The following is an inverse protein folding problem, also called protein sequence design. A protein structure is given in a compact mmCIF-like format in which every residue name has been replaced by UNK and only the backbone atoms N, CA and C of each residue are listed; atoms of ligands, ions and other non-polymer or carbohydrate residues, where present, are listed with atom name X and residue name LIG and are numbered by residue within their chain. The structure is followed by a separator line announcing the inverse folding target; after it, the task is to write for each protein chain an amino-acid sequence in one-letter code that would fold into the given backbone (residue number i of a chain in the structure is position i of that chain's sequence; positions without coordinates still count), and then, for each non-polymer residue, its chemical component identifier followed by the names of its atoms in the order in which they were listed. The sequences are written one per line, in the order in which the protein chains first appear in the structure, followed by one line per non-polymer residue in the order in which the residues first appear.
data_IF_782609351235
#
_entry.id   IF_782609351235
#
_cell.length_a   1.000
_cell.length_b   1.000
_cell.length_c   1.000
_cell.angle_alpha   90.00
_cell.angle_beta   90.00
_cell.angle_gamma   90.00
#
_symmetry.space_group_name_H-M   'P 1'
#
loop_
_entity.id
_entity.type
_entity.pdbx_description
1 polymer ?
#
# COMPACT_ATOMS: atom_id res chain seq x y z
N UNK A 1 -26.50 4.69 -18.61
CA UNK A 1 -25.54 3.87 -18.14
C UNK A 1 -27.05 3.35 -18.06
N UNK A 2 -27.94 2.53 -18.79
CA UNK A 2 -28.90 2.00 -18.52
C UNK A 2 -29.20 0.59 -18.24
N UNK A 3 -28.50 -0.50 -18.16
CA UNK A 3 -28.47 -1.46 -16.98
C UNK A 3 -27.63 -1.52 -15.95
N UNK A 4 -28.58 -2.46 -14.90
CA UNK A 4 -28.09 -2.68 -13.77
C UNK A 4 -27.49 -4.49 -13.80
N UNK A 5 -26.29 -3.58 -12.51
CA UNK A 5 -25.64 -4.93 -12.42
C UNK A 5 -26.15 -6.16 -11.67
N UNK A 6 -26.73 -7.70 -11.68
CA UNK A 6 -27.11 -8.28 -11.15
C UNK A 6 -26.45 -9.14 -9.70
N UNK A 7 -25.29 -8.91 -9.77
CA UNK A 7 -24.54 -8.65 -8.60
C UNK A 7 -23.94 -7.22 -7.54
N UNK A 8 -24.45 -6.14 -8.13
CA UNK A 8 -23.60 -4.73 -7.96
C UNK A 8 -24.69 -3.66 -7.44
N UNK A 9 -25.73 -4.15 -7.97
CA UNK A 9 -26.60 -3.23 -8.50
C UNK A 9 -26.03 -1.84 -8.91
N UNK A 10 -25.13 -1.55 -9.35
CA UNK A 10 -24.43 -0.54 -10.12
C UNK A 10 -24.69 -0.46 -11.80
N UNK A 11 -24.70 0.86 -12.14
CA UNK A 11 -25.48 1.20 -13.47
C UNK A 11 -23.81 0.86 -14.73
N UNK A 12 -24.06 -0.03 -15.68
CA UNK A 12 -23.57 -0.68 -16.66
C UNK A 12 -23.54 0.50 -17.73
N UNK A 13 -22.38 0.10 -18.70
CA UNK A 13 -22.63 0.26 -20.21
C UNK A 13 -23.40 -0.56 -20.88
N UNK A 14 -24.23 -0.02 -22.09
CA UNK A 14 -25.27 -1.44 -22.95
C UNK A 14 -24.10 -2.17 -23.61
N UNK A 15 -22.96 -1.52 -23.88
CA UNK A 15 -21.64 -3.02 -24.34
C UNK A 15 -20.81 -2.85 -23.48
N UNK A 16 -20.72 -2.99 -22.03
CA UNK A 16 -20.27 -3.47 -21.55
C UNK A 16 -19.74 -4.82 -21.38
N UNK A 17 -18.21 -4.84 -21.57
CA UNK A 17 -17.56 -6.60 -21.35
C UNK A 17 -18.25 -7.44 -20.14
N UNK A 18 -18.25 -8.72 -20.06
CA UNK A 18 -18.82 -8.94 -19.53
C UNK A 18 -17.71 -9.52 -18.18
N UNK A 19 -18.11 -8.97 -17.46
CA UNK A 19 -16.56 -8.95 -16.04
C UNK A 19 -15.93 -7.92 -15.50
N UNK A 20 -16.38 -6.48 -16.15
CA UNK A 20 -15.83 -5.56 -15.90
C UNK A 20 -16.52 -4.85 -14.52
N UNK A 21 -17.69 -4.89 -14.96
CA UNK A 21 -17.54 -4.21 -13.44
C UNK A 21 -18.10 -5.21 -12.08
N UNK A 22 -18.02 -6.23 -12.26
CA UNK A 22 -18.13 -7.37 -11.49
C UNK A 22 -17.64 -8.73 -12.14
N UNK A 23 -16.00 -9.11 -11.97
CA UNK A 23 -15.98 -10.30 -12.54
C UNK A 23 -16.00 -11.53 -12.20
N UNK A 24 -17.05 -11.84 -13.06
CA UNK A 24 -18.15 -13.24 -12.86
C UNK A 24 -18.33 -13.47 -11.44
N UNK A 25 -18.59 -12.35 -10.32
CA UNK A 25 -18.99 -12.02 -8.76
C UNK A 25 -18.29 -12.98 -7.87
N UNK A 26 -16.94 -13.69 -8.05
CA UNK A 26 -16.00 -14.18 -7.37
C UNK A 26 -14.73 -13.98 -7.55
N UNK A 27 -13.98 -12.89 -6.57
CA UNK A 27 -12.89 -12.94 -5.79
C UNK A 27 -12.44 -13.59 -4.83
N UNK A 28 -12.04 -14.73 -5.19
CA UNK A 28 -11.62 -15.84 -4.30
C UNK A 28 -10.59 -14.70 -3.02
N UNK A 29 -10.87 -14.72 -1.91
CA UNK A 29 -9.16 -14.64 -0.72
C UNK A 29 -8.49 -15.33 -0.94
N UNK A 30 -7.18 -15.47 -0.98
CA UNK A 30 -6.63 -16.92 -0.59
C UNK A 30 -6.48 -16.80 1.34
N UNK A 31 -6.40 -17.88 1.19
CA UNK A 31 -6.67 -18.37 3.19
C UNK A 31 -5.07 -17.98 3.19
N UNK A 32 -5.95 -17.64 4.64
CA UNK A 32 -4.27 -16.61 5.70
C UNK A 32 -3.35 -17.81 5.77
N UNK A 33 -2.12 -17.53 5.10
CA UNK A 33 -0.89 -18.32 5.60
C UNK A 33 -0.49 -18.19 6.86
N UNK A 34 -0.15 -19.31 7.39
CA UNK A 34 0.31 -19.49 8.64
C UNK A 34 2.08 -18.56 8.49
N UNK A 35 2.37 -17.85 9.77
CA UNK A 35 3.67 -16.62 9.64
C UNK A 35 4.88 -17.90 9.09
N UNK A 36 5.65 -16.86 8.85
CA UNK A 36 6.59 -17.31 8.04
C UNK A 36 7.81 -17.36 9.13
N UNK A 37 8.82 -18.61 9.55
CA UNK A 37 9.62 -18.17 10.87
C UNK A 37 10.62 -16.96 10.53
N UNK A 38 11.51 -15.76 11.16
CA UNK A 38 11.42 -15.88 12.66
C UNK A 38 9.86 -15.63 13.23
N UNK A 39 8.93 -15.42 12.89
CA UNK A 39 7.71 -15.11 13.51
C UNK A 39 7.02 -15.93 13.94
N UNK A 40 6.55 -17.52 13.86
CA UNK A 40 6.15 -18.42 14.81
C UNK A 40 7.03 -18.43 15.62
N UNK A 41 8.64 -18.66 15.71
CA UNK A 41 8.82 -19.09 16.85
C UNK A 41 8.91 -17.84 17.89
N UNK A 42 9.06 -16.90 17.72
CA UNK A 42 9.03 -15.49 18.76
C UNK A 42 7.78 -15.68 19.16
N UNK A 43 7.18 -15.94 18.67
CA UNK A 43 5.32 -15.86 19.26
C UNK A 43 4.66 -16.99 20.04
N UNK A 44 5.39 -17.98 19.93
CA UNK A 44 5.50 -19.30 20.16
C UNK A 44 6.19 -19.59 21.77
N UNK A 45 7.02 -19.16 22.17
CA UNK A 45 7.89 -18.58 23.26
C UNK A 45 9.08 -19.39 23.01
N UNK A 46 9.48 -20.01 21.92
CA UNK A 46 10.35 -20.27 21.55
C UNK A 46 12.03 -19.18 21.38
N UNK A 47 13.11 -19.62 21.66
CA UNK A 47 14.04 -18.99 22.57
C UNK A 47 14.70 -18.83 21.15
N UNK A 48 14.57 -17.33 20.35
CA UNK A 48 15.17 -17.16 19.31
C UNK A 48 16.08 -16.26 19.19
N UNK A 49 17.48 -16.36 18.72
CA UNK A 49 18.64 -14.69 18.21
C UNK A 49 17.77 -13.99 17.24
N UNK A 50 16.76 -14.25 16.11
CA UNK A 50 16.48 -13.62 15.09
C UNK A 50 15.43 -12.28 15.12
N UNK A 51 15.78 -11.36 14.84
CA UNK A 51 15.41 -10.01 15.00
C UNK A 51 14.16 -10.21 13.97
N UNK A 52 12.85 -9.67 13.87
CA UNK A 52 11.80 -9.47 13.79
C UNK A 52 11.50 -8.03 13.60
N UNK A 53 11.26 -7.20 12.21
CA UNK A 53 10.83 -5.73 11.79
C UNK A 53 9.38 -5.48 12.61
N UNK A 54 9.56 -4.52 12.61
CA UNK A 54 8.07 -3.64 13.13
C UNK A 54 6.81 -3.82 12.67
N UNK A 55 6.91 -3.95 11.38
CA UNK A 55 6.13 -4.20 10.35
C UNK A 55 5.69 -5.91 10.18
N UNK A 56 7.14 -6.37 10.31
CA UNK A 56 6.42 -7.92 10.45
C UNK A 56 5.61 -7.95 11.59
N UNK A 57 6.11 -8.15 12.35
CA UNK A 57 4.99 -7.76 14.00
C UNK A 57 3.95 -7.52 14.28
N UNK A 58 3.75 -6.42 13.67
CA UNK A 58 2.21 -5.67 13.56
C UNK A 58 1.73 -6.76 12.25
N UNK A 59 1.92 -6.62 11.23
CA UNK A 59 1.28 -7.02 10.48
C UNK A 59 0.82 -8.90 11.34
N UNK A 60 1.49 -9.45 11.40
CA UNK A 60 1.32 -11.07 12.31
C UNK A 60 0.11 -10.56 13.41
N UNK A 61 0.11 -9.82 14.32
CA UNK A 61 -0.45 -8.78 15.61
C UNK A 61 -2.07 -8.89 14.67
N UNK A 62 -2.30 -8.29 13.66
CA UNK A 62 -3.64 -8.01 12.74
C UNK A 62 -3.96 -9.40 12.18
N UNK A 63 -3.00 -10.31 11.70
CA UNK A 63 -3.69 -11.27 10.85
C UNK A 63 -4.80 -12.40 12.18
N UNK A 64 -5.74 -13.12 10.40
CA UNK A 64 -6.84 -13.80 11.61
C UNK A 64 -6.47 -15.14 11.32
N UNK A 65 -6.76 -16.13 12.62
CA UNK A 65 -6.45 -17.35 12.46
C UNK A 65 -7.64 -17.89 12.83
N UNK A 66 -8.04 -19.46 12.19
CA UNK A 66 -9.04 -20.01 12.52
C UNK A 66 -9.53 -20.10 13.54
N UNK A 67 -8.46 -20.81 14.71
CA UNK A 67 -8.23 -21.35 15.74
C UNK A 67 -7.86 -20.22 17.20
N UNK A 68 -8.01 -18.66 16.47
CA UNK A 68 -7.66 -17.82 17.66
C UNK A 68 -8.64 -16.35 17.08
N UNK A 69 -9.13 -16.28 18.30
CA UNK A 69 -9.82 -14.54 18.08
C UNK A 69 -8.56 -13.24 18.12
N UNK A 70 -8.80 -12.83 17.39
CA UNK A 70 -8.29 -11.31 17.26
C UNK A 70 -9.44 -10.48 17.73
N UNK A 71 -8.97 -9.91 18.70
CA UNK A 71 -9.50 -9.04 19.68
C UNK A 71 -9.24 -7.51 18.87
N UNK A 72 -8.08 -7.41 18.50
CA UNK A 72 -7.94 -6.21 17.97
C UNK A 72 -9.02 -5.47 16.51
N UNK A 73 -9.11 -6.72 15.84
CA UNK A 73 -9.92 -6.35 15.07
C UNK A 73 -11.12 -6.44 15.71
N UNK A 74 -11.71 -6.20 16.51
CA UNK A 74 -13.07 -6.52 17.07
C UNK A 74 -13.57 -4.82 17.43
N UNK A 75 -12.93 -4.19 17.62
CA UNK A 75 -12.56 -2.96 18.76
C UNK A 75 -12.74 -1.37 17.92
N UNK A 76 -13.24 -1.92 16.21
CA UNK A 76 -13.94 -0.74 15.81
C UNK A 76 -13.06 0.46 15.89
N UNK A 77 -13.46 1.60 16.15
CA UNK A 77 -13.12 2.82 15.65
C UNK A 77 -11.41 2.88 16.38
N UNK A 78 -11.25 2.46 17.50
CA UNK A 78 -10.18 2.01 18.28
C UNK A 78 -8.63 1.16 17.84
N UNK A 79 -9.36 0.37 17.13
CA UNK A 79 -8.59 -0.53 15.85
C UNK A 79 -8.06 0.58 14.57
N UNK A 80 -9.11 1.05 14.15
CA UNK A 80 -8.31 2.17 13.08
C UNK A 80 -7.07 3.01 13.80
N UNK A 81 -7.59 3.60 15.22
CA UNK A 81 -6.29 4.22 15.31
C UNK A 81 -5.67 3.68 16.07
N UNK A 82 -5.47 2.39 15.97
CA UNK A 82 -3.88 1.18 16.13
C UNK A 82 -3.48 0.96 15.19
N UNK A 83 -4.38 0.81 14.10
CA UNK A 83 -3.25 0.77 12.63
C UNK A 83 -2.76 1.88 12.02
N UNK A 84 -3.30 2.93 12.37
CA UNK A 84 -2.94 4.47 12.24
C UNK A 84 -1.07 4.86 13.11
N UNK A 85 -1.42 4.42 14.18
CA UNK A 85 -0.23 4.81 15.21
C UNK A 85 0.86 3.91 14.89
N UNK A 86 0.46 2.62 14.78
CA UNK A 86 1.70 1.21 14.38
C UNK A 86 1.92 1.56 13.27
N UNK A 87 1.33 1.98 12.19
CA UNK A 87 2.05 2.35 10.30
C UNK A 87 2.73 3.55 11.18
N UNK A 88 2.19 5.22 11.83
CA UNK A 88 3.28 5.91 12.33
C UNK A 88 4.55 5.35 12.70
N UNK A 89 4.57 4.61 13.50
CA UNK A 89 6.15 3.52 14.24
C UNK A 89 6.50 3.40 13.18
N UNK A 90 6.20 2.25 12.40
CA UNK A 90 6.97 1.68 11.53
C UNK A 90 7.63 2.59 10.58
N UNK A 91 6.80 3.92 10.14
CA UNK A 91 7.44 4.61 9.07
C UNK A 91 7.95 5.80 9.96
N UNK A 92 8.22 6.24 11.15
CA UNK A 92 9.38 6.74 11.63
C UNK A 92 10.28 6.17 11.95
N UNK A 93 10.92 4.46 12.02
CA UNK A 93 11.82 3.30 12.25
C UNK A 93 12.06 3.55 10.56
N UNK A 94 11.51 3.57 10.20
CA UNK A 94 12.16 3.55 8.55
C UNK A 94 13.12 4.99 8.13
N UNK A 95 12.62 6.00 8.32
CA UNK A 95 12.82 7.36 8.16
C UNK A 95 14.03 7.21 9.06
N UNK A 96 13.99 7.10 10.27
CA UNK A 96 15.01 7.19 11.38
C UNK A 96 16.34 6.19 10.24
N UNK A 97 16.16 4.91 10.02
CA UNK A 97 17.17 3.80 9.48
C UNK A 97 17.80 4.71 7.94
N UNK A 98 17.11 4.97 7.28
CA UNK A 98 17.52 6.12 5.96
C UNK A 98 18.28 7.08 6.45
N UNK A 99 18.08 7.96 7.31
CA UNK A 99 18.94 9.13 8.56
C UNK A 99 20.08 8.86 8.93
N UNK A 100 20.57 7.46 8.97
CA UNK A 100 21.47 6.92 9.62
C UNK A 100 22.79 6.13 9.15
N UNK A 101 22.11 5.63 7.98
CA UNK A 101 22.65 4.96 6.88
C UNK A 101 22.77 5.97 5.63
N UNK A 102 22.67 6.48 5.42
CA UNK A 102 22.85 7.24 4.12
C UNK A 102 24.53 6.69 3.78
N UNK A 103 25.35 6.64 4.35
CA UNK A 103 27.08 6.39 3.55
C UNK A 103 26.67 5.50 2.67
N UNK A 104 26.05 4.53 3.40
CA UNK A 104 25.67 3.16 2.88
C UNK A 104 24.87 3.00 1.52
N UNK A 105 24.01 3.88 1.79
CA UNK A 105 23.05 4.14 0.83
C UNK A 105 23.77 4.76 -0.84
N UNK A 106 25.05 5.59 -0.49
CA UNK A 106 25.46 5.82 -1.35
C UNK A 106 24.99 7.27 -1.61
N UNK A 107 24.60 8.33 -0.31
CA UNK A 107 24.24 9.27 -0.53
C UNK A 107 25.40 10.74 -0.98
N UNK A 108 26.26 10.28 -0.87
CA UNK A 108 28.00 11.12 -1.25
C UNK A 108 27.79 11.42 -3.21
N UNK A 109 27.55 10.56 -3.60
CA UNK A 109 27.32 10.66 -4.93
C UNK A 109 26.11 11.32 -5.52
N UNK A 110 25.39 11.57 -4.98
CA UNK A 110 24.17 12.67 -5.23
C UNK A 110 24.32 13.82 -4.33
N UNK A 111 24.87 14.32 -3.56
CA UNK A 111 25.39 15.37 -2.68
C UNK A 111 26.14 16.17 -4.12
N UNK A 112 26.88 15.56 -4.76
CA UNK A 112 27.86 16.36 -6.12
C UNK A 112 27.46 16.47 -7.00
N UNK A 113 26.35 15.55 -7.08
CA UNK A 113 25.10 16.26 -8.12
C UNK A 113 24.47 17.40 -8.12
N UNK A 114 23.73 17.58 -6.65
CA UNK A 114 23.03 18.35 -6.63
C UNK A 114 23.83 19.48 -6.01
N UNK A 115 25.24 20.21 -5.59
CA UNK A 115 25.88 20.76 -5.64
C UNK A 115 26.19 21.38 -6.91
N UNK A 116 26.62 20.30 -7.62
CA UNK A 116 26.77 21.37 -9.42
C UNK A 116 25.73 21.28 -9.83
N UNK A 117 24.59 21.41 -9.62
CA UNK A 117 23.18 21.76 -9.93
C UNK A 117 22.84 23.19 -8.85
N UNK A 118 22.87 23.03 -7.67
CA UNK A 118 22.95 24.62 -6.99
C UNK A 118 24.48 25.16 -7.36
N UNK A 119 24.82 24.93 -7.18
CA UNK A 119 26.63 25.61 -7.59
C UNK A 119 26.38 26.17 -8.32
N UNK A 120 25.54 26.06 -9.43
CA UNK A 120 25.61 26.69 -10.78
C UNK A 120 25.01 28.15 -10.63
N UNK A 121 24.00 27.89 -10.06
CA UNK A 121 22.54 29.02 -9.68
C UNK A 121 22.84 29.99 -8.92
N UNK A 122 23.42 29.97 -7.43
CA UNK A 122 23.62 31.13 -7.11
C UNK A 122 24.43 30.70 -5.71
N UNK A 123 25.70 31.59 -5.80
CA UNK A 123 26.90 31.32 -4.67
C UNK A 123 26.60 32.05 -3.63
N UNK A 124 25.84 31.41 -2.79
CA UNK A 124 25.75 32.47 -1.30
C UNK A 124 24.38 31.60 -0.68
N UNK A 125 24.96 30.20 -0.57
CA UNK A 125 23.81 30.00 0.60
C UNK A 125 24.73 29.59 1.43
N UNK A 126 24.54 30.33 2.99
CA UNK A 126 24.95 29.43 4.03
C UNK A 126 24.73 28.36 4.65
N UNK A 127 25.65 27.35 4.84
CA UNK A 127 25.89 26.08 4.94
C UNK A 127 25.30 25.70 6.46
N UNK A 128 25.13 26.60 6.93
CA UNK A 128 25.29 26.10 8.41
C UNK A 128 23.61 26.62 9.53
N UNK A 129 23.22 27.27 7.97
CA UNK A 129 21.29 27.27 8.97
C UNK A 129 20.55 25.98 7.86
N UNK A 130 21.14 25.50 7.40
CA UNK A 130 20.14 24.25 6.64
C UNK A 130 20.54 22.78 7.48
N UNK A 131 19.59 22.84 8.22
CA UNK A 131 19.94 21.37 9.34
C UNK A 131 20.31 20.24 8.32
N UNK A 132 21.24 19.20 8.54
CA UNK A 132 21.44 18.11 8.03
C UNK A 132 20.33 16.97 6.91
N UNK A 133 19.93 17.61 5.75
CA UNK A 133 18.90 17.03 4.60
C UNK A 133 19.96 16.07 4.29
N UNK A 134 18.91 14.87 4.82
CA UNK A 134 19.19 13.83 4.22
C UNK A 134 18.22 13.40 2.87
N UNK A 135 19.02 12.39 2.38
CA UNK A 135 18.71 12.18 0.75
C UNK A 135 17.32 11.35 1.16
N UNK A 136 16.06 11.28 0.37
CA UNK A 136 15.14 10.00 0.42
C UNK A 136 15.55 9.08 -0.37
N UNK A 137 15.97 7.82 -1.45
CA UNK A 137 15.91 7.32 -2.25
C UNK A 137 14.51 7.33 -2.98
N UNK A 138 14.82 7.17 -4.47
CA UNK A 138 13.37 6.44 -5.03
C UNK A 138 12.47 5.57 -4.58
N UNK A 139 13.30 4.60 -3.63
CA UNK A 139 12.31 3.78 -3.27
C UNK A 139 11.58 3.81 -2.18
N UNK A 140 11.67 5.31 -1.70
CA UNK A 140 10.55 5.98 -0.87
C UNK A 140 9.25 6.59 -1.20
N UNK A 141 8.02 5.35 -1.27
CA UNK A 141 7.24 5.95 -1.53
C UNK A 141 7.29 8.29 -1.48
N UNK A 142 6.76 9.07 -2.58
CA UNK A 142 6.63 10.41 -2.09
C UNK A 142 7.73 11.14 -1.71
N UNK A 143 8.87 10.21 -1.75
CA UNK A 143 10.19 11.16 -2.34
C UNK A 143 10.36 11.83 -3.29
N UNK A 144 10.69 13.24 -3.55
CA UNK A 144 11.01 13.45 -4.69
C UNK A 144 11.69 12.80 -5.76
N UNK A 145 12.08 11.90 -6.09
CA UNK A 145 12.79 11.02 -6.67
C UNK A 145 11.75 10.19 -7.17
N UNK A 146 11.14 9.90 -5.88
CA UNK A 146 10.20 8.49 -6.65
C UNK A 146 9.05 9.07 -7.06
N UNK A 147 8.79 10.78 -6.99
CA UNK A 147 8.00 11.28 -8.21
C UNK A 147 8.48 11.48 -9.19
N UNK A 148 9.46 11.95 -9.26
CA UNK A 148 10.56 12.17 -10.72
C UNK A 148 10.39 11.05 -11.56
N UNK A 149 10.56 9.83 -10.81
CA UNK A 149 10.46 8.32 -11.42
C UNK A 149 9.43 8.32 -12.34
N UNK A 150 8.34 8.21 -11.40
CA UNK A 150 6.87 8.15 -12.23
C UNK A 150 6.64 9.03 -13.37
N UNK A 151 7.23 10.37 -12.90
CA UNK A 151 6.61 11.22 -14.23
C UNK A 151 7.68 11.01 -15.39
N UNK A 152 9.34 10.41 -15.15
CA UNK A 152 9.86 9.91 -16.61
C UNK A 152 9.14 8.69 -16.92
N UNK A 153 8.64 7.48 -16.48
CA UNK A 153 8.17 6.87 -16.62
C UNK A 153 6.66 6.88 -17.81
N UNK A 154 5.80 7.51 -17.09
CA UNK A 154 4.93 7.82 -18.31
C UNK A 154 5.09 8.96 -18.98
N UNK A 155 5.88 9.52 -19.10
CA UNK A 155 6.63 10.18 -20.43
C UNK A 155 7.39 9.25 -21.39
N UNK A 156 7.78 8.38 -21.09
CA UNK A 156 8.31 7.45 -21.33
C UNK A 156 7.13 6.35 -22.39
N UNK A 157 6.40 6.19 -21.64
CA UNK A 157 5.39 5.32 -22.10
C UNK A 157 4.74 6.17 -22.93
N UNK A 158 3.90 7.88 -22.76
CA UNK A 158 3.40 8.44 -23.67
C UNK A 158 3.95 8.18 -25.03
N UNK A 159 5.22 8.61 -25.61
CA UNK A 159 6.25 8.76 -25.85
C UNK A 159 6.56 7.43 -26.99
N UNK A 160 6.40 5.87 -26.58
CA UNK A 160 6.50 4.94 -26.72
C UNK A 160 4.78 3.89 -27.49
N UNK A 161 3.42 4.50 -26.86
CA UNK A 161 2.47 4.09 -26.90
C UNK A 161 1.87 5.08 -27.46
N UNK A 162 1.83 6.21 -27.50
CA UNK A 162 0.67 7.29 -27.52
C UNK A 162 0.36 8.23 -26.56
N UNK A 163 -0.76 9.02 -26.79
CA UNK A 163 -1.86 9.56 -25.49
C UNK A 163 -2.42 8.37 -25.42
N UNK A 164 -2.67 8.15 -23.80
CA UNK A 164 -3.61 7.31 -22.89
C UNK A 164 -5.30 7.83 -23.74
N UNK A 165 -5.88 6.79 -23.87
CA UNK A 165 -7.43 6.88 -24.83
C UNK A 165 -8.57 7.19 -23.24
N UNK A 166 -8.23 6.25 -22.83
CA UNK A 166 -8.69 5.64 -21.75
C UNK A 166 -8.54 6.30 -20.26
N UNK A 167 -9.45 7.18 -19.26
CA UNK A 167 -9.22 7.29 -17.69
C UNK A 167 -10.26 6.53 -17.26
N UNK A 168 -9.65 5.68 -16.27
CA UNK A 168 -10.84 4.36 -15.68
C UNK A 168 -10.75 4.93 -14.06
N UNK A 169 -11.58 5.05 -13.63
CA UNK A 169 -12.05 5.80 -11.63
C UNK A 169 -12.25 4.19 -11.42
N UNK A 170 -11.61 3.51 -10.41
CA UNK A 170 -12.26 1.88 -10.11
C UNK A 170 -12.20 2.71 -8.69
N UNK A 171 -13.74 2.25 -7.90
CA UNK A 171 -14.36 2.74 -6.87
C UNK A 171 -14.81 1.59 -5.77
N UNK A 172 -14.18 1.18 -4.75
CA UNK A 172 -14.81 0.30 -3.92
C UNK A 172 -15.85 0.50 -3.73
N UNK A 173 -17.06 -0.54 -3.42
CA UNK A 173 -18.63 -0.73 -3.36
C UNK A 173 -18.58 -1.85 -1.67
N UNK A 174 -18.95 -1.04 -0.89
CA UNK A 174 -18.94 -1.81 0.51
C UNK A 174 -19.88 -2.88 0.36
N UNK A 175 -21.00 -2.67 -0.49
CA UNK A 175 -22.56 -3.75 -0.15
C UNK A 175 -21.77 -4.87 -1.50
N UNK A 176 -20.39 -4.89 -1.62
CA UNK A 176 -19.88 -6.37 -2.42
C UNK A 176 -20.62 -7.55 -1.16
N UNK A 177 -21.05 -8.84 -1.67
CA UNK A 177 -21.60 -9.62 -1.85
C UNK A 177 -20.11 -10.33 -0.23
N UNK A 178 -18.64 -10.46 -1.66
CA UNK A 178 -17.62 -11.20 -1.09
C UNK A 178 -17.14 -9.91 0.61
N UNK A 179 -17.84 -8.71 0.37
CA UNK A 179 -17.28 -8.22 1.70
C UNK A 179 -18.07 -8.32 2.94
N UNK A 180 -19.57 -8.66 2.80
CA UNK A 180 -20.21 -8.75 3.27
C UNK A 180 -20.22 -10.41 3.77
N UNK A 181 -20.01 -11.18 3.41
CA UNK A 181 -19.52 -12.62 3.92
C UNK A 181 -18.54 -13.16 4.86
N UNK A 182 -17.34 -12.33 4.90
CA UNK A 182 -16.73 -11.65 5.93
C UNK A 182 -16.76 -11.25 6.89
N UNK A 183 -18.05 -10.49 6.51
CA UNK A 183 -18.30 -9.51 8.35
C UNK A 183 -18.80 -10.56 9.26
N UNK A 184 -18.32 -10.59 9.99
CA UNK A 184 -18.95 -10.93 11.93
C UNK A 184 -20.67 -10.72 11.79
N UNK A 185 -21.75 -10.98 12.41
CA UNK A 185 -23.03 -10.56 12.19
C UNK A 185 -23.35 -9.10 12.94
N UNK A 186 -22.33 -8.71 13.56
CA UNK A 186 -22.07 -7.66 14.68
C UNK A 186 -21.09 -6.72 13.81
N UNK A 187 -20.68 -6.60 12.77
CA UNK A 187 -19.56 -5.90 11.81
C UNK A 187 -20.09 -4.82 10.89
N UNK A 188 -20.20 -4.24 10.81
CA UNK A 188 -20.27 -3.41 9.63
C UNK A 188 -19.06 -2.66 8.75
N UNK A 189 -18.89 -3.02 7.20
CA UNK A 189 -18.63 -2.72 6.10
C UNK A 189 -17.22 -1.57 6.83
N UNK A 190 -17.85 -0.88 7.32
CA UNK A 190 -16.51 0.43 7.88
C UNK A 190 -15.74 0.42 8.67
N UNK A 191 -15.98 -0.90 9.83
CA UNK A 191 -15.03 -1.36 10.84
C UNK A 191 -13.94 -2.35 10.18
N UNK A 192 -14.59 -3.16 9.34
CA UNK A 192 -13.54 -3.69 8.77
C UNK A 192 -12.72 -3.18 7.40
N UNK A 193 -12.01 -2.15 7.58
CA UNK A 193 -11.20 -1.46 6.48
C UNK A 193 -9.94 -2.26 5.88
N UNK A 194 -9.89 -3.23 6.64
CA UNK A 194 -8.72 -4.86 5.82
C UNK A 194 -9.20 -5.31 5.04
N UNK A 195 -10.52 -5.61 4.99
CA UNK A 195 -11.71 -6.76 4.34
C UNK A 195 -12.17 -5.67 3.44
N UNK A 196 -12.53 -4.74 2.95
CA UNK A 196 -12.31 -3.47 2.25
C UNK A 196 -11.42 -3.30 1.61
N UNK A 197 -10.03 -3.16 1.74
CA UNK A 197 -8.52 -2.83 1.33
C UNK A 197 -8.14 -4.38 0.60
N UNK A 198 -8.56 -5.01 1.10
CA UNK A 198 -8.76 -6.58 0.32
C UNK A 198 -9.09 -7.35 -0.83
N UNK A 199 -10.52 -6.80 -0.87
CA UNK A 199 -11.42 -6.91 -1.82
C UNK A 199 -10.84 -5.93 -2.96
N UNK A 200 -10.80 -4.79 -2.42
CA UNK A 200 -10.84 -4.24 -3.67
C UNK A 200 -9.17 -4.08 -4.05
N UNK A 201 -8.51 -4.52 -3.92
CA UNK A 201 -7.20 -5.27 -4.35
C UNK A 201 -7.27 -5.77 -5.04
N UNK A 202 -8.00 -6.94 -5.09
CA UNK A 202 -8.42 -8.28 -5.68
C UNK A 202 -9.04 -7.78 -6.75
N UNK A 203 -10.32 -7.13 -6.84
CA UNK A 203 -11.07 -6.52 -7.62
C UNK A 203 -10.26 -5.89 -9.01
N UNK A 204 -9.62 -4.50 -8.58
CA UNK A 204 -8.50 -3.68 -9.41
C UNK A 204 -7.51 -4.76 -9.37
N UNK A 205 -6.85 -5.89 -9.38
CA UNK A 205 -5.64 -6.75 -9.98
C UNK A 205 -6.79 -7.18 -11.20
N UNK A 206 -7.83 -7.79 -10.81
CA UNK A 206 -8.92 -8.50 -11.73
C UNK A 206 -9.21 -7.35 -12.85
N UNK A 207 -9.34 -6.17 -12.52
CA UNK A 207 -9.50 -5.04 -13.75
C UNK A 207 -8.52 -5.28 -14.51
N UNK A 208 -7.21 -5.06 -13.88
CA UNK A 208 -6.13 -4.79 -14.55
C UNK A 208 -6.07 -6.00 -15.60
N UNK A 209 -5.54 -7.57 -15.36
CA UNK A 209 -5.54 -8.49 -16.04
C UNK A 209 -6.36 -8.79 -17.25
N UNK A 210 -7.85 -7.75 -17.23
CA UNK A 210 -9.15 -8.10 -18.20
C UNK A 210 -8.33 -7.14 -18.59
N UNK A 211 -8.01 -6.15 -18.69
CA UNK A 211 -7.36 -4.57 -19.50
C UNK A 211 -6.30 -5.54 -20.20
N UNK A 212 -5.11 -5.66 -19.69
CA UNK A 212 -3.56 -5.91 -20.01
C UNK A 212 -3.82 -7.44 -20.70
#
# INVERSE_FOLDING_TARGET
MDQISRYCQALKFRYEPPGMCCPLGKVVLLPLLSPPEPLQSLLSGNETNKKVSSMCYYAYRLMIRNNQDNYILRYRQLYHQYVVDMYAKIESERLRFLRFNQVKLRSEDYIHLRDAIIGNKDGNLNTNNIGNAFILPSSYIGSPRNMQEYIQDAMTYVRHYGRPDLFITFTCNPNWEEIQALQKPDQQSIHRHDIVARVFKRKLKSLNDFIL
#
